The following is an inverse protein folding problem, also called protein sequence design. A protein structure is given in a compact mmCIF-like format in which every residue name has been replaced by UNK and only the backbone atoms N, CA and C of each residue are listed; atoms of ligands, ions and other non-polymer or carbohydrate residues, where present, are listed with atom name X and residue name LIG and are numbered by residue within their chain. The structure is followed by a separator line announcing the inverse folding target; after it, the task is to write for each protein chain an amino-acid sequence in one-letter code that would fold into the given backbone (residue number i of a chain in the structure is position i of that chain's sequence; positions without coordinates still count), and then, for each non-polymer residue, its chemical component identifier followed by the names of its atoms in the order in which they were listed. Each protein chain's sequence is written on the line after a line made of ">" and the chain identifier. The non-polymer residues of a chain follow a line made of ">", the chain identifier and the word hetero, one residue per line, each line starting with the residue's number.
data_IF_402434846716
#
_entry.id   IF_402434846716
#
_cell.length_a   1.000
_cell.length_b   1.000
_cell.length_c   1.000
_cell.angle_alpha   90.00
_cell.angle_beta   90.00
_cell.angle_gamma   90.00
#
_symmetry.space_group_name_H-M   'P 1'
#
loop_
_entity.id
_entity.type
_entity.pdbx_description
1 polymer ?
#
# COMPACT_ATOMS: atom_id res chain seq x y z
N UNK A 1 -42.63 18.28 5.85
CA UNK A 1 -41.30 17.72 5.40
C UNK A 1 -40.76 19.26 5.35
N UNK A 2 -39.85 19.67 6.15
CA UNK A 2 -39.34 21.11 6.73
C UNK A 2 -37.39 21.09 5.61
N UNK A 3 -37.81 22.06 5.26
CA UNK A 3 -35.99 22.37 4.42
C UNK A 3 -34.90 21.88 5.30
N UNK A 4 -34.92 21.77 6.66
CA UNK A 4 -34.08 21.09 7.56
C UNK A 4 -34.15 19.30 7.36
N UNK A 5 -34.79 18.93 7.07
CA UNK A 5 -35.09 17.39 6.82
C UNK A 5 -34.57 17.04 5.30
N UNK A 6 -34.88 17.99 4.61
CA UNK A 6 -34.72 17.55 3.40
C UNK A 6 -33.21 17.82 3.18
N UNK A 7 -32.33 18.97 3.49
CA UNK A 7 -31.35 18.87 4.10
C UNK A 7 -30.01 18.09 4.78
N UNK A 8 -31.23 17.68 5.71
CA UNK A 8 -30.59 16.15 6.36
C UNK A 8 -30.23 15.07 5.38
N UNK A 9 -31.38 14.72 4.87
CA UNK A 9 -31.77 13.19 4.03
C UNK A 9 -30.16 13.40 2.96
N UNK A 10 -30.49 14.69 2.59
CA UNK A 10 -29.12 15.18 1.19
C UNK A 10 -28.24 14.20 1.80
N UNK A 11 -27.56 15.17 3.08
CA UNK A 11 -26.42 14.70 3.69
C UNK A 11 -26.04 13.27 4.14
N UNK A 12 -27.43 12.77 4.42
CA UNK A 12 -27.31 11.30 4.95
C UNK A 12 -26.79 10.61 3.65
N UNK A 13 -27.56 10.44 2.38
CA UNK A 13 -27.12 10.08 1.47
C UNK A 13 -25.97 10.98 1.21
N UNK A 14 -25.60 11.68 0.91
CA UNK A 14 -23.83 11.96 0.24
C UNK A 14 -22.81 10.89 1.64
N UNK A 15 -23.11 11.01 2.52
CA UNK A 15 -21.67 10.50 3.53
C UNK A 15 -22.09 8.91 3.21
N UNK A 16 -23.09 8.61 3.07
CA UNK A 16 -23.64 6.85 2.85
C UNK A 16 -22.39 6.57 1.59
N UNK A 17 -22.82 7.28 0.65
CA UNK A 17 -22.02 7.16 -1.03
C UNK A 17 -20.73 7.59 -0.85
N UNK A 18 -19.84 8.39 -0.20
CA UNK A 18 -18.52 8.42 0.69
C UNK A 18 -18.21 7.05 1.11
N UNK A 19 -18.77 6.18 2.00
CA UNK A 19 -18.36 5.55 2.66
C UNK A 19 -18.25 4.02 1.81
N UNK A 20 -19.20 4.06 0.81
CA UNK A 20 -18.90 3.34 -0.46
C UNK A 20 -18.06 2.88 -1.36
N UNK A 21 -17.99 4.58 -1.78
CA UNK A 21 -17.00 4.67 -2.51
C UNK A 21 -15.58 5.05 -2.63
N UNK A 22 -14.92 5.19 -1.10
CA UNK A 22 -13.95 5.42 -0.88
C UNK A 22 -13.06 3.96 -0.73
N UNK A 23 -13.60 3.22 -0.02
CA UNK A 23 -12.96 1.80 0.01
C UNK A 23 -12.65 1.19 -1.68
N UNK A 24 -13.37 1.57 -2.44
CA UNK A 24 -13.49 0.88 -3.36
C UNK A 24 -12.14 1.52 -4.42
N UNK A 25 -12.22 2.78 -4.43
CA UNK A 25 -11.09 3.85 -4.73
C UNK A 25 -9.84 3.29 -4.39
N UNK A 26 -9.54 3.34 -3.19
CA UNK A 26 -8.66 2.43 -2.16
C UNK A 26 -8.02 1.72 -3.11
N UNK A 27 -8.98 0.48 -2.76
CA UNK A 27 -8.71 -1.16 -3.16
C UNK A 27 -8.09 -1.44 -4.73
N UNK A 28 -8.57 -0.37 -5.51
CA UNK A 28 -8.04 -0.13 -7.28
C UNK A 28 -6.81 0.40 -7.34
N UNK A 29 -6.48 1.12 -6.42
CA UNK A 29 -5.36 2.20 -6.48
C UNK A 29 -4.23 1.43 -5.84
N UNK A 30 -4.64 0.65 -4.74
CA UNK A 30 -3.39 -0.48 -4.20
C UNK A 30 -3.72 -1.52 -5.36
N UNK A 31 -4.28 -2.07 -5.96
CA UNK A 31 -4.25 -2.75 -6.78
C UNK A 31 -3.15 -2.38 -8.44
N UNK A 32 -3.45 -1.38 -8.14
CA UNK A 32 -3.16 -1.00 -9.32
C UNK A 32 -1.11 -0.49 -8.87
N UNK A 33 -1.05 0.35 -7.86
CA UNK A 33 0.00 0.12 -7.43
C UNK A 33 1.23 -1.19 -7.40
N UNK A 34 0.28 -2.42 -7.05
CA UNK A 34 1.08 -4.05 -6.93
C UNK A 34 0.87 -4.62 -8.24
N UNK A 35 0.55 -3.61 -9.49
CA UNK A 35 0.59 -3.93 -10.63
C UNK A 35 -0.28 -5.03 -11.19
N UNK A 36 -1.27 -5.20 -10.56
CA UNK A 36 -2.83 -6.18 -10.72
C UNK A 36 -3.40 -5.00 -11.56
N UNK A 37 -4.16 -5.95 -12.22
CA UNK A 37 -5.62 -5.12 -12.89
C UNK A 37 -6.80 -5.01 -12.03
N UNK A 38 -7.31 -3.88 -12.43
CA UNK A 38 -8.15 -2.82 -11.70
C UNK A 38 -9.72 -3.72 -12.12
N UNK A 39 -9.59 -5.05 -12.71
CA UNK A 39 -10.75 -5.85 -12.96
C UNK A 39 -11.25 -6.74 -11.56
N UNK A 40 -10.01 -6.77 -10.79
CA UNK A 40 -9.71 -7.77 -9.70
C UNK A 40 -10.90 -6.93 -8.53
N UNK A 41 -10.47 -6.26 -7.89
CA UNK A 41 -11.07 -5.76 -6.97
C UNK A 41 -12.32 -4.67 -7.39
N UNK A 42 -12.66 -4.41 -8.70
CA UNK A 42 -14.28 -3.92 -9.23
C UNK A 42 -15.11 -5.42 -9.22
N UNK A 43 -14.37 -6.55 -9.46
CA UNK A 43 -15.55 -7.97 -9.71
C UNK A 43 -15.76 -8.06 -7.99
N UNK A 44 -14.82 -8.05 -6.86
CA UNK A 44 -14.83 -8.38 -5.63
C UNK A 44 -15.83 -7.08 -5.13
N UNK A 45 -16.13 -6.39 -5.52
CA UNK A 45 -16.43 -4.60 -5.32
C UNK A 45 -17.90 -5.13 -5.47
N UNK A 46 -18.53 -6.10 -6.75
CA UNK A 46 -19.70 -6.00 -7.28
C UNK A 46 -20.13 -7.11 -6.51
N UNK A 47 -19.78 -8.14 -6.25
CA UNK A 47 -20.11 -9.28 -4.97
C UNK A 47 -20.09 -8.96 -3.54
N UNK A 48 -19.57 -8.24 -2.82
CA UNK A 48 -18.95 -8.30 -1.45
C UNK A 48 -19.11 -6.65 -1.12
N UNK A 49 -19.66 -5.69 -1.79
CA UNK A 49 -20.10 -4.66 -1.69
C UNK A 49 -18.61 -3.77 -0.75
N UNK A 50 -19.03 -2.89 0.21
CA UNK A 50 -17.70 -2.20 0.84
C UNK A 50 -16.85 -3.68 1.80
N UNK A 51 -17.09 -4.26 2.12
CA UNK A 51 -16.02 -5.45 2.56
C UNK A 51 -15.53 -5.79 1.36
N UNK A 52 -15.36 -5.98 -0.21
CA UNK A 52 -14.71 -6.27 -0.61
C UNK A 52 -12.96 -5.90 -0.57
N UNK A 53 -13.35 -4.36 -0.20
CA UNK A 53 -11.83 -3.44 0.52
C UNK A 53 -11.62 -4.71 1.72
N UNK A 54 -12.11 -5.12 2.55
CA UNK A 54 -11.66 -5.96 3.89
C UNK A 54 -10.91 -7.55 3.37
N UNK A 55 -11.87 -8.12 1.99
CA UNK A 55 -11.52 -9.37 1.30
C UNK A 55 -10.08 -8.83 0.90
N UNK A 56 -10.40 -7.60 0.06
CA UNK A 56 -8.90 -7.34 -1.01
C UNK A 56 -8.07 -7.06 -0.08
N UNK A 57 -7.80 -6.43 1.04
CA UNK A 57 -6.99 -6.53 2.32
C UNK A 57 -6.64 -7.93 2.71
N UNK A 58 -7.38 -8.93 2.85
CA UNK A 58 -7.02 -10.21 3.14
C UNK A 58 -6.13 -11.42 1.98
N UNK A 59 -6.54 -10.68 0.70
CA UNK A 59 -6.14 -11.52 -0.32
C UNK A 59 -5.34 -10.61 -1.34
N UNK A 60 -4.82 -9.62 -0.68
CA UNK A 60 -4.03 -8.35 -1.24
C UNK A 60 -2.41 -9.56 -2.04
N UNK A 61 -2.33 -9.28 -2.76
CA UNK A 61 -0.72 -10.20 -3.38
C UNK A 61 0.11 -8.95 -2.42
N UNK A 62 0.53 -9.37 -1.51
CA UNK A 62 2.13 -9.10 -0.69
C UNK A 62 3.04 -9.61 -2.29
N UNK A 63 3.89 -8.53 -2.60
CA UNK A 63 4.70 -8.70 -3.63
C UNK A 63 5.93 -9.71 -3.15
N UNK A 64 5.70 -10.74 -3.13
CA UNK A 64 6.31 -11.94 -2.17
C UNK A 64 7.39 -11.57 -1.44
N UNK A 65 6.88 -11.19 -0.32
CA UNK A 65 7.82 -10.99 0.34
C UNK A 65 8.63 -13.01 0.79
N UNK A 66 7.58 -13.81 -0.02
CA UNK A 66 8.18 -14.84 0.03
C UNK A 66 9.14 -15.23 -1.04
N UNK A 67 10.05 -14.19 -1.98
CA UNK A 67 11.27 -14.21 -2.42
C UNK A 67 12.30 -14.23 -0.99
N UNK A 68 12.29 -15.44 -0.13
CA UNK A 68 13.74 -15.38 -0.41
C UNK A 68 14.55 -14.37 -0.49
N UNK A 69 15.65 -13.43 0.01
CA UNK A 69 16.67 -13.05 0.22
C UNK A 69 17.71 -14.24 -0.70
N UNK A 70 18.23 -14.46 -1.84
CA UNK A 70 18.86 -13.72 -2.44
C UNK A 70 18.22 -13.58 -4.08
N UNK A 71 17.47 -12.33 -4.37
CA UNK A 71 17.69 -11.92 -5.66
C UNK A 71 18.82 -11.14 -5.55
N UNK A 72 19.52 -11.79 -6.58
CA UNK A 72 21.34 -11.53 -6.75
C UNK A 72 21.46 -10.38 -7.32
N UNK A 73 20.95 -9.25 -6.94
CA UNK A 73 20.41 -7.78 -7.34
C UNK A 73 22.06 -7.53 -7.80
N UNK A 74 23.18 -7.37 -9.36
CA UNK A 74 23.61 -7.72 -10.04
C UNK A 74 24.28 -5.87 -9.74
N UNK A 75 23.40 -5.01 -9.16
CA UNK A 75 23.77 -3.34 -8.97
C UNK A 75 23.04 -3.29 -7.15
N UNK A 76 23.45 -1.99 -6.98
CA UNK A 76 22.96 -1.16 -5.77
C UNK A 76 21.77 -0.48 -6.07
N UNK A 77 21.51 -0.02 -7.35
CA UNK A 77 20.31 0.96 -7.41
C UNK A 77 19.17 0.37 -7.75
N UNK A 78 19.18 -1.19 -8.07
CA UNK A 78 18.06 -1.94 -8.82
C UNK A 78 17.91 -2.39 -7.21
N UNK A 79 18.03 -2.80 -6.62
CA UNK A 79 18.41 -3.00 -5.35
C UNK A 79 17.26 -2.16 -4.48
N UNK A 80 17.72 -1.00 -4.17
CA UNK A 80 17.52 0.51 -3.45
C UNK A 80 16.21 0.76 -4.29
N UNK A 81 15.95 0.95 -5.71
CA UNK A 81 14.95 0.88 -6.63
C UNK A 81 13.47 0.14 -6.02
N UNK A 82 14.03 -1.31 -5.80
CA UNK A 82 13.67 -1.98 -5.16
C UNK A 82 13.01 -2.01 -3.55
N UNK A 83 14.19 -1.41 -2.65
CA UNK A 83 13.54 -1.27 -0.86
C UNK A 83 12.79 0.00 -1.57
N UNK A 84 12.92 1.00 -2.29
CA UNK A 84 12.03 2.13 -2.23
C UNK A 84 10.83 1.82 -2.62
N UNK A 85 10.31 1.02 -3.67
CA UNK A 85 9.12 0.66 -4.05
C UNK A 85 8.30 -0.79 -2.86
N UNK A 86 9.20 -1.25 -2.17
CA UNK A 86 8.27 -1.96 -0.77
C UNK A 86 7.81 -0.82 0.40
N UNK A 87 8.93 0.54 0.41
CA UNK A 87 8.44 1.62 1.20
C UNK A 87 7.09 2.15 0.67
N UNK A 88 7.18 2.67 -0.02
CA UNK A 88 5.87 3.42 -1.07
C UNK A 88 4.65 2.33 -1.13
N UNK A 89 4.69 0.84 -1.10
CA UNK A 89 3.70 -0.69 -1.10
C UNK A 89 3.24 -0.38 0.65
N UNK A 90 3.70 0.34 1.19
CA UNK A 90 3.85 -0.03 3.18
C UNK A 90 4.39 -1.29 3.50
N UNK A 91 5.17 -2.02 2.85
CA UNK A 91 5.82 -3.42 3.20
C UNK A 91 6.77 -2.83 4.07
N UNK A 92 6.71 -2.33 5.13
CA UNK A 92 7.98 -1.41 5.90
C UNK A 92 9.17 -2.25 6.27
N UNK A 93 8.53 -3.50 7.02
CA UNK A 93 9.53 -4.78 7.42
C UNK A 93 10.20 -4.87 6.29
N UNK A 94 10.03 -5.43 5.11
CA UNK A 94 10.63 -5.48 4.18
C UNK A 94 11.40 -4.81 3.46
N UNK A 95 11.05 -3.43 3.11
CA UNK A 95 11.70 -2.57 2.64
C UNK A 95 13.10 -2.02 3.64
N UNK A 96 13.42 -2.72 5.28
CA UNK A 96 13.98 -2.29 6.06
C UNK A 96 15.05 -3.43 5.87
N UNK A 97 14.27 -4.53 5.76
CA UNK A 97 15.43 -5.41 5.35
C UNK A 97 15.84 -5.63 4.22
N UNK A 98 15.67 -4.91 3.21
CA UNK A 98 16.42 -5.03 1.67
C UNK A 98 17.43 -3.81 2.00
N UNK A 99 16.71 -2.60 2.49
CA UNK A 99 17.69 -1.72 2.35
C UNK A 99 18.68 -1.74 3.61
N UNK A 100 18.82 -2.69 4.74
CA UNK A 100 19.81 -3.42 5.54
C UNK A 100 20.73 -4.42 4.86
N UNK A 101 20.52 -5.23 3.65
CA UNK A 101 21.09 -6.01 2.89
C UNK A 101 21.94 -5.05 1.70
N UNK A 102 21.37 -3.89 1.24
CA UNK A 102 22.13 -3.29 0.32
C UNK A 102 23.37 -2.27 1.24
N UNK A 103 23.33 -1.96 2.65
CA UNK A 103 24.35 -1.35 2.92
C UNK A 103 25.13 -1.98 3.57
N UNK A 104 25.01 -3.66 3.87
CA UNK A 104 25.89 -4.21 3.90
C UNK A 104 26.79 -4.52 2.79
N UNK A 105 26.56 -4.62 1.71
CA UNK A 105 26.71 -4.99 0.08
C UNK A 105 27.55 -4.08 -0.58
N UNK A 106 26.96 -3.06 -0.33
CA UNK A 106 27.43 -1.63 -0.97
C UNK A 106 27.56 -0.55 0.29
N UNK A 107 28.46 -1.08 0.98
CA UNK A 107 28.62 0.13 2.29
C UNK A 107 28.58 1.57 1.52
N UNK A 108 29.15 2.24 0.49
CA UNK A 108 28.77 3.69 -0.13
C UNK A 108 27.44 3.56 0.27
N UNK A 109 26.48 3.64 0.08
CA UNK A 109 24.94 3.70 -0.13
C UNK A 109 24.83 3.39 1.99
N UNK A 110 25.63 3.36 2.58
CA UNK A 110 25.06 3.05 4.14
C UNK A 110 24.33 4.55 4.97
N UNK A 111 25.07 5.58 4.62
CA UNK A 111 24.31 6.62 4.93
C UNK A 111 23.11 7.15 4.41
N UNK A 112 22.88 6.78 2.92
CA UNK A 112 21.90 6.94 2.22
C UNK A 112 20.94 5.87 3.03
N UNK A 113 21.02 4.74 2.93
CA UNK A 113 20.20 3.82 3.52
C UNK A 113 20.12 4.33 4.77
N UNK A 114 20.78 4.35 5.92
CA UNK A 114 20.30 4.75 7.33
C UNK A 114 19.47 5.73 7.27
N UNK A 115 19.55 6.99 6.60
CA UNK A 115 18.15 7.77 6.61
C UNK A 115 16.71 7.23 6.04
N UNK A 116 16.89 6.25 4.93
CA UNK A 116 15.47 5.92 4.43
C UNK A 116 15.22 4.98 5.58
N UNK A 117 15.86 4.04 6.39
CA UNK A 117 15.44 3.26 7.67
C UNK A 117 14.66 4.32 8.23
N UNK A 118 15.42 5.05 8.89
CA UNK A 118 14.68 6.14 10.12
C UNK A 118 13.41 6.56 9.92
N UNK A 119 13.41 7.23 8.17
CA UNK A 119 12.37 7.75 7.72
C UNK A 119 11.05 6.81 7.85
N UNK A 120 11.37 5.25 7.65
CA UNK A 120 10.09 4.65 7.86
C UNK A 120 9.82 4.28 9.44
N UNK A 121 11.11 4.09 10.25
CA UNK A 121 10.65 4.10 11.69
C UNK A 121 9.83 5.12 12.07
N UNK A 122 9.91 6.07 11.26
CA UNK A 122 9.18 7.51 11.67
C UNK A 122 7.69 7.28 11.56
N UNK A 123 7.33 6.72 10.02
CA UNK A 123 5.85 6.51 9.68
C UNK A 123 5.40 5.47 10.33
N UNK A 124 6.46 4.78 11.04
CA UNK A 124 5.73 3.40 11.92
C UNK A 124 5.38 3.94 12.89
N UNK A 125 5.99 4.68 13.70
CA UNK A 125 5.73 5.17 15.05
C UNK A 125 4.25 6.22 14.76
N UNK A 126 3.99 6.91 13.35
CA UNK A 126 3.21 7.91 13.25
C UNK A 126 1.60 7.23 13.01
N UNK A 127 1.51 6.02 12.94
CA UNK A 127 0.61 4.85 12.79
C UNK A 127 0.51 4.33 14.10
#
# INVERSE_FOLDING_TARGET
>A
MGPIEAVLGLACVGVLGLIWLWPAAWAIGDAQKRGVSAALPIAMFWLAGPFAALIWLAIRPAKAVDQKLPVDYRNADDALAAASQLDHLGEWDAAVSLYNHVALRWPEHAVYVENCVQKIRQKQAAD
#
